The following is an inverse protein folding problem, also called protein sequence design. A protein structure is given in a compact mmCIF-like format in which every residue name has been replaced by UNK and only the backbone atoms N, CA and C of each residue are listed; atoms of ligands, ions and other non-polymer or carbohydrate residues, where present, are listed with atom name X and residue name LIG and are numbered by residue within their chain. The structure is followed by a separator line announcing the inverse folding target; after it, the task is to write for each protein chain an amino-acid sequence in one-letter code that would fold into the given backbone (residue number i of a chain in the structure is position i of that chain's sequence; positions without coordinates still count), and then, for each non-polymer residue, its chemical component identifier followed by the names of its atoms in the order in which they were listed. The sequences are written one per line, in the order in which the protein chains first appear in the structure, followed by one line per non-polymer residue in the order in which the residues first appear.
data_IF_077280137702
#
_entry.id   IF_077280137702
#
_cell.length_a   1.000
_cell.length_b   1.000
_cell.length_c   1.000
_cell.angle_alpha   90.00
_cell.angle_beta   90.00
_cell.angle_gamma   90.00
#
_symmetry.space_group_name_H-M   'P 1'
#
loop_
_entity.id
_entity.type
_entity.pdbx_description
1 polymer ?
#
# COMPACT_ATOMS: atom_id res chain seq x y z
N UNK A 1 31.51 -16.13 -39.91
CA UNK A 1 31.83 -14.96 -39.39
C UNK A 1 32.64 -14.66 -40.14
N UNK A 2 32.38 -13.51 -41.78
CA UNK A 2 33.88 -12.68 -42.61
C UNK A 2 34.72 -11.67 -41.37
N UNK A 3 35.50 -11.39 -41.75
CA UNK A 3 36.10 -10.00 -40.60
C UNK A 3 35.40 -8.58 -40.37
N UNK A 4 34.53 -8.53 -41.49
CA UNK A 4 33.96 -7.31 -41.52
C UNK A 4 32.27 -7.37 -40.96
N UNK A 5 31.90 -8.76 -40.93
CA UNK A 5 30.37 -8.72 -40.08
C UNK A 5 31.17 -8.89 -38.24
N UNK A 6 32.14 -9.13 -38.02
CA UNK A 6 32.80 -9.54 -37.12
C UNK A 6 33.12 -7.70 -35.93
N UNK A 7 33.88 -6.79 -37.57
CA UNK A 7 33.76 -5.46 -37.28
C UNK A 7 32.80 -4.92 -37.19
N UNK A 8 31.59 -4.97 -37.31
CA UNK A 8 30.68 -4.68 -37.20
C UNK A 8 29.49 -4.72 -36.12
N UNK A 9 29.89 -6.10 -36.05
CA UNK A 9 28.77 -6.76 -34.39
C UNK A 9 29.92 -5.84 -33.08
N UNK A 10 31.19 -5.48 -33.48
CA UNK A 10 31.77 -5.52 -32.21
C UNK A 10 31.88 -3.69 -32.52
N UNK A 11 32.11 -3.13 -33.09
CA UNK A 11 31.50 -1.45 -33.03
C UNK A 11 29.85 -1.19 -32.48
N UNK A 12 29.06 -1.89 -33.11
CA UNK A 12 27.91 -1.87 -32.27
C UNK A 12 27.75 -2.04 -30.98
N UNK A 13 28.87 -2.95 -30.46
CA UNK A 13 28.71 -2.99 -28.84
C UNK A 13 29.16 -2.20 -28.09
N UNK A 14 30.70 -1.39 -28.63
CA UNK A 14 31.03 -0.47 -28.56
C UNK A 14 30.44 0.89 -28.22
N UNK A 15 29.48 1.23 -29.21
CA UNK A 15 28.19 2.51 -29.15
C UNK A 15 27.61 2.39 -28.48
N UNK A 16 27.00 0.96 -27.98
CA UNK A 16 25.76 0.54 -26.88
C UNK A 16 26.91 0.93 -24.96
N UNK A 17 27.82 0.46 -25.32
CA UNK A 17 28.73 0.92 -23.95
C UNK A 17 29.44 2.07 -23.66
N UNK A 18 29.74 3.13 -25.50
CA UNK A 18 29.60 4.56 -24.70
C UNK A 18 28.44 5.73 -24.32
N UNK A 19 27.30 4.47 -24.92
CA UNK A 19 25.82 5.42 -24.84
C UNK A 19 25.85 5.26 -23.48
N UNK A 20 25.73 3.82 -22.39
CA UNK A 20 25.53 3.56 -21.45
C UNK A 20 26.23 4.56 -20.28
N UNK A 21 27.49 4.62 -20.77
CA UNK A 21 28.89 5.41 -19.90
C UNK A 21 28.56 6.65 -20.14
N UNK A 22 27.89 7.20 -21.38
CA UNK A 22 27.32 9.05 -21.58
C UNK A 22 26.26 9.01 -20.08
N UNK A 23 25.49 8.10 -20.51
CA UNK A 23 23.88 8.31 -19.53
C UNK A 23 24.69 8.18 -18.22
N UNK A 24 25.06 7.10 -17.54
CA UNK A 24 25.58 7.02 -16.11
C UNK A 24 26.78 8.09 -15.97
N UNK A 25 27.11 9.24 -16.82
CA UNK A 25 27.94 10.18 -16.95
C UNK A 25 29.35 9.82 -16.34
N UNK A 26 29.94 8.68 -16.45
CA UNK A 26 31.35 7.88 -16.37
C UNK A 26 32.22 8.26 -17.09
N UNK A 27 32.90 9.13 -17.11
CA UNK A 27 34.16 9.16 -18.08
C UNK A 27 35.03 8.07 -18.59
N UNK A 28 34.68 6.85 -18.14
CA UNK A 28 35.65 5.66 -18.61
C UNK A 28 35.36 4.88 -18.66
N UNK A 29 34.39 3.85 -19.74
CA UNK A 29 34.06 3.18 -19.73
C UNK A 29 34.15 1.40 -19.43
N UNK A 30 35.39 1.43 -18.73
CA UNK A 30 35.83 0.84 -17.75
C UNK A 30 34.96 0.06 -16.25
N UNK A 31 35.00 2.01 -16.54
CA UNK A 31 33.93 2.24 -14.71
C UNK A 31 32.77 1.93 -14.98
N UNK A 32 32.21 1.70 -16.13
CA UNK A 32 30.82 1.47 -15.99
C UNK A 32 30.32 0.31 -15.32
N UNK A 33 30.60 -0.88 -15.12
CA UNK A 33 30.26 -1.75 -14.51
C UNK A 33 30.41 -1.74 -12.79
N UNK A 34 31.32 -0.62 -12.61
CA UNK A 34 31.55 -0.94 -10.99
C UNK A 34 30.31 0.02 -10.85
N UNK A 35 29.72 1.50 -11.56
CA UNK A 35 29.05 2.28 -11.23
C UNK A 35 27.62 1.86 -11.23
N UNK A 36 27.19 0.85 -12.48
CA UNK A 36 26.29 0.10 -12.21
C UNK A 36 25.87 -0.43 -10.95
N UNK A 37 27.22 -1.80 -10.36
CA UNK A 37 26.93 -1.83 -9.16
C UNK A 37 26.90 -1.01 -8.13
N UNK A 38 27.21 0.04 -7.93
CA UNK A 38 27.07 1.29 -6.97
C UNK A 38 25.65 1.60 -6.64
N UNK A 39 24.84 2.03 -8.28
CA UNK A 39 23.65 2.33 -8.59
C UNK A 39 22.70 1.56 -7.94
N UNK A 40 22.90 0.30 -7.82
CA UNK A 40 22.22 -1.27 -7.76
C UNK A 40 21.94 -0.95 -6.23
N UNK A 41 22.66 -1.09 -5.52
CA UNK A 41 23.15 -1.18 -3.99
C UNK A 41 22.64 0.25 -3.37
N UNK A 42 22.71 1.14 -4.04
CA UNK A 42 22.20 2.77 -3.77
C UNK A 42 20.23 2.16 -4.46
N UNK A 43 19.92 1.98 -4.53
CA UNK A 43 18.70 1.68 -5.06
C UNK A 43 18.13 0.60 -4.27
N UNK A 44 18.74 -0.60 -3.66
CA UNK A 44 17.99 -1.54 -3.16
C UNK A 44 17.56 -0.72 -1.87
N UNK A 45 19.36 -0.01 -0.88
CA UNK A 45 19.25 0.78 0.39
C UNK A 45 18.00 1.81 0.17
N UNK A 46 18.06 2.74 -0.55
CA UNK A 46 17.17 3.59 -0.60
C UNK A 46 15.33 2.90 -0.52
N UNK A 47 15.36 1.82 -1.86
CA UNK A 47 14.18 0.96 -1.83
C UNK A 47 13.73 0.14 -0.11
N UNK A 48 15.33 -0.18 0.89
CA UNK A 48 14.37 -0.38 2.09
C UNK A 48 14.54 0.78 3.26
N UNK A 49 15.12 1.72 2.65
CA UNK A 49 14.92 3.24 3.69
C UNK A 49 13.40 3.73 3.58
N UNK A 50 12.82 3.20 2.58
CA UNK A 50 11.17 4.39 1.74
C UNK A 50 10.12 2.80 2.39
N UNK A 51 11.00 1.77 2.46
CA UNK A 51 9.71 0.99 2.97
C UNK A 51 9.20 1.24 4.70
N UNK A 52 10.96 1.12 5.10
CA UNK A 52 10.73 1.41 6.68
C UNK A 52 10.23 2.75 7.28
N UNK A 53 10.63 3.73 6.43
CA UNK A 53 9.77 5.21 6.42
C UNK A 53 8.53 5.12 6.43
N UNK A 54 7.68 4.57 5.56
CA UNK A 54 6.75 4.11 5.12
C UNK A 54 5.88 3.35 6.39
N UNK A 55 6.33 2.29 7.11
CA UNK A 55 6.33 1.97 8.22
C UNK A 55 5.62 2.56 9.34
N UNK A 56 7.02 3.63 9.67
CA UNK A 56 7.19 4.46 10.89
C UNK A 56 5.87 5.65 10.51
N UNK A 57 5.47 6.10 9.47
CA UNK A 57 4.20 6.97 8.88
C UNK A 57 3.22 6.50 9.18
N UNK A 58 2.98 4.98 8.70
CA UNK A 58 1.94 4.33 9.59
C UNK A 58 1.43 4.08 10.30
N UNK A 59 2.86 3.45 11.24
CA UNK A 59 2.31 3.30 13.32
C UNK A 59 2.36 4.66 13.94
N UNK A 60 2.53 5.53 13.15
CA UNK A 60 2.49 7.25 13.95
C UNK A 60 0.99 7.62 13.55
N UNK A 61 0.47 7.46 12.30
CA UNK A 61 -0.97 7.65 12.21
C UNK A 61 -2.04 6.73 12.95
N UNK A 62 -1.27 5.29 12.98
CA UNK A 62 -2.48 4.36 13.87
C UNK A 62 -2.45 4.90 15.53
N UNK A 63 -1.63 5.49 15.84
CA UNK A 63 -1.53 5.78 17.40
C UNK A 63 -2.80 6.98 17.67
N UNK A 64 -3.02 8.03 16.59
CA UNK A 64 -4.09 8.70 16.45
C UNK A 64 -4.85 7.79 15.74
N UNK A 65 -4.94 7.41 15.37
CA UNK A 65 -6.64 6.98 14.92
C UNK A 65 -7.14 6.00 16.08
N UNK A 66 -6.25 5.17 16.48
CA UNK A 66 -6.93 4.48 17.59
C UNK A 66 -7.14 4.84 18.90
N UNK A 67 -7.09 6.53 19.23
CA UNK A 67 -7.48 6.89 20.41
C UNK A 67 -8.62 7.87 19.78
N UNK A 68 -9.24 7.84 18.41
CA UNK A 68 -10.84 8.17 18.41
C UNK A 68 -11.52 7.01 17.95
N UNK A 69 -12.09 6.26 19.43
CA UNK A 69 -13.23 5.75 19.22
C UNK A 69 -14.45 6.11 19.10
N UNK A 70 -15.43 5.80 18.40
CA UNK A 70 -16.84 6.22 18.68
C UNK A 70 -17.50 5.66 19.31
N UNK A 71 -18.87 5.51 19.99
CA UNK A 71 -20.06 4.75 20.04
C UNK A 71 -21.37 4.67 18.92
N UNK A 72 -21.75 3.45 18.82
CA UNK A 72 -23.15 3.84 18.00
C UNK A 72 -23.14 2.18 18.41
N UNK A 73 -24.71 2.06 18.99
CA UNK A 73 -25.71 0.86 19.02
C UNK A 73 -25.10 0.66 20.35
N UNK A 74 -24.40 0.88 21.23
CA UNK A 74 -23.91 -0.11 22.23
C UNK A 74 -22.40 -0.53 22.21
N UNK A 75 -22.24 -0.33 20.52
CA UNK A 75 -20.83 -0.81 20.12
C UNK A 75 -19.95 0.03 19.98
N UNK A 76 -18.42 -0.20 20.73
CA UNK A 76 -17.39 0.79 20.40
C UNK A 76 -16.69 0.63 18.80
N UNK A 77 -16.31 1.38 17.95
CA UNK A 77 -15.56 1.49 16.72
C UNK A 77 -14.50 2.50 16.37
N UNK A 78 -14.09 2.21 15.42
CA UNK A 78 -13.09 2.95 14.96
C UNK A 78 -13.62 3.35 13.24
N UNK A 79 -13.58 4.52 12.60
CA UNK A 79 -13.36 4.31 11.32
C UNK A 79 -13.30 5.77 11.03
N UNK A 80 -11.94 5.22 10.09
CA UNK A 80 -10.78 6.34 9.88
C UNK A 80 -10.27 6.00 8.10
N UNK A 81 -10.07 6.97 7.37
CA UNK A 81 -8.84 7.10 6.28
C UNK A 81 -7.66 7.25 6.83
N UNK A 82 -6.69 6.15 6.41
CA UNK A 82 -5.91 6.08 6.30
C UNK A 82 -5.00 6.10 5.14
N UNK A 83 -3.49 6.60 4.84
CA UNK A 83 -2.80 6.71 4.31
C UNK A 83 -1.56 5.34 3.85
N UNK A 84 -1.56 4.82 3.01
CA UNK A 84 -1.03 3.09 3.24
C UNK A 84 -0.30 2.98 1.68
N UNK A 85 0.54 2.12 1.53
CA UNK A 85 0.90 1.95 0.26
C UNK A 85 0.26 0.76 -0.51
N UNK A 86 -0.33 0.07 0.44
CA UNK A 86 -0.76 -1.09 -0.31
C UNK A 86 -2.05 -1.53 0.83
N UNK A 87 -2.36 -2.84 0.31
CA UNK A 87 -3.57 -3.41 1.27
C UNK A 87 -3.09 -4.42 1.95
N UNK A 88 -1.63 -4.68 1.87
CA UNK A 88 -0.97 -5.75 2.95
C UNK A 88 -0.76 -4.64 4.16
N UNK A 89 -0.61 -3.46 4.33
CA UNK A 89 -0.24 -2.39 5.00
C UNK A 89 -1.80 -2.34 5.94
N UNK A 90 -2.63 -2.01 5.49
CA UNK A 90 -4.39 -2.24 6.22
C UNK A 90 -4.02 -3.64 7.39
N UNK A 91 -4.34 -4.60 6.51
CA UNK A 91 -4.11 -6.09 7.04
C UNK A 91 -2.94 -5.78 8.80
N UNK A 92 -2.00 -5.11 8.32
CA UNK A 92 -0.81 -4.61 9.48
C UNK A 92 -1.99 -4.21 10.60
N UNK A 93 -2.30 -3.16 10.36
CA UNK A 93 -3.23 -1.89 10.81
C UNK A 93 -4.34 -3.07 11.51
N UNK A 94 -5.12 -3.54 11.39
CA UNK A 94 -6.04 -4.21 11.54
C UNK A 94 -5.71 -4.96 13.06
N UNK A 95 -4.23 -5.91 12.48
CA UNK A 95 -3.65 -7.12 13.69
C UNK A 95 -3.45 -6.25 14.42
N UNK A 96 -2.80 -5.09 14.22
CA UNK A 96 -2.66 -4.35 15.44
C UNK A 96 -3.31 -3.39 16.11
N UNK A 97 -4.81 -3.39 15.76
CA UNK A 97 -5.89 -3.00 16.29
C UNK A 97 -6.60 -4.12 17.34
N UNK A 98 -6.13 -5.28 16.31
CA UNK A 98 -6.95 -6.64 17.03
C UNK A 98 -6.21 -6.64 18.66
N UNK A 99 -4.68 -6.78 18.66
CA UNK A 99 -3.75 -7.22 19.87
C UNK A 99 -3.90 -5.95 20.97
N UNK A 100 -4.49 -4.80 20.90
CA UNK A 100 -4.66 -3.63 21.98
C UNK A 100 -6.18 -3.46 22.31
N UNK A 101 -6.90 -4.13 21.96
CA UNK A 101 -8.38 -3.78 22.21
C UNK A 101 -8.94 -2.53 22.35
N UNK A 102 -8.62 -1.71 21.06
CA UNK A 102 -9.23 -0.38 21.35
C UNK A 102 -10.58 -0.08 20.88
N UNK A 103 -11.39 -1.31 20.40
CA UNK A 103 -12.66 -1.13 19.86
C UNK A 103 -13.51 -2.51 19.64
N UNK A 104 -14.82 -2.53 19.30
CA UNK A 104 -15.02 -3.76 18.73
C UNK A 104 -14.96 -4.14 17.38
N UNK A 105 -15.22 -2.97 16.53
CA UNK A 105 -14.89 -2.79 15.09
C UNK A 105 -14.20 -2.34 14.51
N UNK A 106 -13.70 -2.42 13.73
CA UNK A 106 -12.40 -1.55 12.50
C UNK A 106 -12.84 -0.93 11.41
N UNK A 107 -12.41 -0.06 11.03
CA UNK A 107 -13.51 0.08 9.69
C UNK A 107 -12.06 0.92 8.82
N UNK A 108 -11.03 0.78 8.04
CA UNK A 108 -9.98 1.80 7.44
C UNK A 108 -10.37 1.44 6.12
N UNK A 109 -10.36 2.83 5.83
CA UNK A 109 -10.33 2.93 3.80
C UNK A 109 -9.23 3.88 3.60
N UNK A 110 -8.75 3.45 2.50
CA UNK A 110 -7.47 3.83 1.77
C UNK A 110 -7.27 4.31 -0.04
N UNK A 111 -7.29 5.27 -0.04
CA UNK A 111 -6.59 5.94 -1.55
C UNK A 111 -5.45 5.28 -1.76
N UNK A 112 -5.44 3.60 -2.76
CA UNK A 112 -3.88 3.51 -3.30
C UNK A 112 -4.07 3.82 -4.50
N UNK A 113 -3.18 4.29 -5.20
CA UNK A 113 -3.19 4.92 -6.67
C UNK A 113 -4.70 5.12 -6.86
N UNK A 114 -5.12 5.08 -8.30
CA UNK A 114 -6.45 5.36 -8.70
C UNK A 114 -7.56 4.61 -7.86
N UNK A 115 -7.58 3.69 -6.73
CA UNK A 115 -8.45 2.43 -6.39
C UNK A 115 -8.57 3.17 -4.76
N UNK A 116 -9.64 2.71 -4.26
CA UNK A 116 -10.12 2.67 -2.62
C UNK A 116 -9.48 1.75 -2.70
N UNK A 117 -9.34 1.28 -1.14
CA UNK A 117 -8.80 -0.15 -0.33
C UNK A 117 -9.77 -0.02 1.02
N UNK A 118 -10.34 -1.18 0.78
CA UNK A 118 -11.15 -0.96 2.29
C UNK A 118 -11.41 -1.89 3.76
N UNK A 119 -10.83 -1.81 4.23
CA UNK A 119 -11.13 -3.07 5.17
C UNK A 119 -11.89 -3.35 6.27
N UNK A 120 -12.26 -3.96 6.99
CA UNK A 120 -13.52 -4.04 8.06
C UNK A 120 -12.87 -5.36 8.85
N UNK A 121 -12.64 -5.29 10.10
CA UNK A 121 -12.40 -5.61 11.12
C UNK A 121 -13.09 -6.21 12.17
N UNK A 122 -13.48 -7.04 12.87
CA UNK A 122 -14.60 -7.19 13.78
C UNK A 122 -14.12 -7.86 15.09
N UNK A 123 -14.18 -7.86 16.22
CA UNK A 123 -13.64 -8.51 17.64
C UNK A 123 -14.84 -9.51 17.93
N UNK A 124 -16.25 -8.69 17.77
CA UNK A 124 -17.61 -9.38 18.73
C UNK A 124 -17.78 -10.35 17.30
N UNK A 125 -18.37 -11.54 17.67
CA UNK A 125 -19.08 -12.34 17.25
C UNK A 125 -20.62 -11.74 16.33
N UNK A 126 -20.82 -10.61 16.76
CA UNK A 126 -22.51 -10.31 16.54
C UNK A 126 -22.68 -9.78 14.78
N UNK A 127 -21.15 -8.51 14.72
CA UNK A 127 -20.63 -7.94 13.57
C UNK A 127 -19.83 -8.48 12.92
N UNK A 128 -20.66 -9.05 11.76
CA UNK A 128 -20.00 -9.72 10.85
C UNK A 128 -19.12 -9.15 9.66
N UNK A 129 -17.65 -8.70 9.80
CA UNK A 129 -17.35 -7.80 8.83
C UNK A 129 -17.33 -7.88 7.64
N UNK A 130 -17.57 -9.15 7.14
CA UNK A 130 -17.33 -9.48 5.53
C UNK A 130 -19.06 -8.99 5.04
N UNK A 131 -19.75 -9.14 6.16
CA UNK A 131 -21.10 -8.34 5.60
C UNK A 131 -21.42 -6.95 5.62
N UNK A 132 -20.81 -6.08 6.89
CA UNK A 132 -20.45 -4.55 6.66
C UNK A 132 -19.72 -4.38 5.64
N UNK A 133 -18.37 -5.04 4.94
CA UNK A 133 -17.91 -4.77 3.86
C UNK A 133 -18.74 -4.91 2.32
N UNK A 134 -20.28 -5.45 2.25
CA UNK A 134 -20.69 -5.77 1.76
C UNK A 134 -21.59 -4.54 1.62
N UNK A 135 -22.12 -4.23 2.50
CA UNK A 135 -22.90 -2.76 2.75
C UNK A 135 -22.03 -1.83 2.10
N UNK A 136 -21.07 -1.55 2.96
CA UNK A 136 -20.09 -0.03 2.53
C UNK A 136 -19.45 -0.06 0.85
N UNK A 137 -19.33 -1.08 0.78
CA UNK A 137 -18.25 -1.54 -0.73
C UNK A 137 -19.23 -0.74 -1.71
N UNK A 138 -20.41 -0.71 -1.97
CA UNK A 138 -21.28 0.03 -3.54
C UNK A 138 -21.00 1.41 -3.21
N UNK A 139 -20.51 2.02 -1.53
CA UNK A 139 -20.54 3.45 -1.55
C UNK A 139 -19.15 4.45 -2.45
N UNK A 140 -18.59 3.36 -2.57
CA UNK A 140 -17.27 3.71 -2.91
C UNK A 140 -16.91 3.01 -4.99
N UNK A 141 -18.45 2.62 -5.13
CA UNK A 141 -18.33 1.80 -6.34
C UNK A 141 -17.75 0.54 -6.63
N UNK A 142 -17.54 0.01 -4.97
CA UNK A 142 -16.83 -1.51 -5.04
C UNK A 142 -17.27 -2.25 -4.36
N UNK A 143 -16.56 -4.00 -5.05
CA UNK A 143 -17.24 -4.69 -4.22
C UNK A 143 -16.02 -5.70 -3.71
N UNK A 144 -16.41 -6.35 -2.43
CA UNK A 144 -15.81 -7.11 -1.35
C UNK A 144 -15.92 -8.30 -0.76
N UNK A 145 -15.51 -8.77 0.32
CA UNK A 145 -15.70 -9.71 0.99
C UNK A 145 -14.37 -10.52 1.71
N UNK A 146 -15.08 -11.46 2.55
CA UNK A 146 -13.91 -12.18 3.13
C UNK A 146 -14.81 -12.77 4.78
N UNK A 147 -13.46 -13.09 5.74
CA UNK A 147 -14.29 -13.82 6.76
C UNK A 147 -14.98 -13.16 8.03
N UNK A 148 -15.45 -13.30 8.84
CA UNK A 148 -16.45 -12.58 9.97
C UNK A 148 -15.56 -12.12 10.57
N UNK A 149 -14.25 -11.79 10.98
CA UNK A 149 -13.20 -11.42 11.75
C UNK A 149 -12.44 -10.58 11.03
N UNK A 150 -12.68 -10.44 9.54
CA UNK A 150 -12.24 -9.80 8.51
C UNK A 150 -12.42 -9.93 7.32
N UNK A 151 -12.93 -8.56 6.52
CA UNK A 151 -13.06 -9.12 5.38
C UNK A 151 -12.63 -7.32 4.63
N UNK A 152 -12.12 -7.27 3.41
CA UNK A 152 -11.63 -6.34 2.33
C UNK A 152 -12.59 -5.99 0.84
N UNK A 153 -12.66 -4.47 0.53
CA UNK A 153 -13.53 -4.45 -0.70
C UNK A 153 -12.05 -3.21 -1.42
N UNK A 154 -12.11 -3.52 -2.55
CA UNK A 154 -11.74 -2.91 -3.76
C UNK A 154 -13.15 -1.61 -4.41
N UNK A 155 -12.70 -0.67 -4.74
CA UNK A 155 -13.49 0.54 -5.08
C UNK A 155 -12.67 1.36 -6.25
N UNK A 156 -13.50 2.20 -6.73
CA UNK A 156 -13.05 3.59 -7.55
C UNK A 156 -12.94 4.28 -7.38
N UNK A 157 -14.33 4.82 -6.50
CA UNK A 157 -14.54 6.60 -6.02
C UNK A 157 -14.07 6.63 -4.71
N UNK A 158 -13.07 7.42 -4.95
CA UNK A 158 -12.39 8.11 -3.46
C UNK A 158 -12.89 9.12 -3.17
N UNK A 159 -13.69 9.62 -3.92
CA UNK A 159 -14.23 10.68 -3.14
C UNK A 159 -15.26 10.85 -2.09
N UNK A 160 -15.68 9.25 -2.58
CA UNK A 160 -17.13 9.13 -1.70
C UNK A 160 -16.72 7.97 -0.78
N UNK A 161 -15.11 7.96 0.24
CA UNK A 161 -14.11 7.83 0.79
C UNK A 161 -14.88 8.29 2.41
N UNK A 162 -15.37 9.75 2.54
CA UNK A 162 -15.92 10.64 4.07
C UNK A 162 -17.41 9.95 4.11
N UNK A 163 -18.25 9.23 2.75
CA UNK A 163 -19.67 8.88 3.34
C UNK A 163 -19.41 7.84 3.33
N UNK A 164 -18.66 6.89 2.89
CA UNK A 164 -18.51 5.25 3.32
C UNK A 164 -18.06 5.52 5.30
N UNK A 165 -16.64 6.39 5.54
CA UNK A 165 -17.07 6.38 6.66
C UNK A 165 -17.82 6.97 7.95
N UNK A 166 -19.26 7.61 7.19
CA UNK A 166 -20.05 8.15 8.23
C UNK A 166 -21.08 6.89 8.04
N UNK A 167 -21.06 6.33 7.03
CA UNK A 167 -22.41 5.52 7.17
C UNK A 167 -21.81 3.85 7.52
N UNK A 168 -20.54 3.90 8.15
CA UNK A 168 -20.52 3.09 9.20
C UNK A 168 -20.98 2.91 10.62
N UNK A 169 -21.25 4.05 11.12
CA UNK A 169 -21.96 4.21 12.22
C UNK A 169 -23.49 3.85 12.18
N UNK A 170 -24.50 3.98 10.78
CA UNK A 170 -25.47 3.60 10.59
C UNK A 170 -25.94 2.05 10.89
N UNK A 171 -24.59 1.16 10.21
CA UNK A 171 -24.68 -0.19 9.84
C UNK A 171 -24.00 -0.82 10.78
N UNK A 172 -23.96 -0.41 12.25
CA UNK A 172 -23.22 -0.76 13.58
C UNK A 172 -24.47 -1.55 14.40
#
# INVERSE_FOLDING_TARGET
MTSKEAFEAYREEEEALKAIAATLKVPQIKEVPHKVAGLQEQLRQLQKENAELKEKAAAAASGEIFQNVQEANGRSFIASQVSVSDAGALRAFADSWKQKDYSDVLVLAAAIGDKVNVLAASRTKEVHAGNLIKELAPIVDGRGGGKPDMAMAGGSKQTAIPDLLAAVAEKL
#
